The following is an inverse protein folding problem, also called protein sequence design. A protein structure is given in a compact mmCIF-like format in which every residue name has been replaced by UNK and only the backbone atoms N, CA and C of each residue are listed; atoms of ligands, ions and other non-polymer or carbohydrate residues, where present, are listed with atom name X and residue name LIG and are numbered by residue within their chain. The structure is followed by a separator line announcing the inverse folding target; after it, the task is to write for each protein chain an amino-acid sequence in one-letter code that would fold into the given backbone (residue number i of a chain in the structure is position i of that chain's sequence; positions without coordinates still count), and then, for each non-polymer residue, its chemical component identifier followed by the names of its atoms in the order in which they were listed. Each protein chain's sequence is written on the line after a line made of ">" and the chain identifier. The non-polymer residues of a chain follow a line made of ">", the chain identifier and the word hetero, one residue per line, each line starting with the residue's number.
data_IF_568602794915
#
_entry.id   IF_568602794915
#
_cell.length_a   1.000
_cell.length_b   1.000
_cell.length_c   1.000
_cell.angle_alpha   90.00
_cell.angle_beta   90.00
_cell.angle_gamma   90.00
#
_symmetry.space_group_name_H-M   'P 1'
#
loop_
_entity.id
_entity.type
_entity.pdbx_description
1 polymer ?
#
# COMPACT_ATOMS: atom_id res chain seq x y z
N UNK A 1 -19.21 -48.92 43.77
CA UNK A 1 -19.86 -47.93 42.62
C UNK A 1 -19.20 -46.86 43.28
N UNK A 2 -18.27 -46.62 42.06
CA UNK A 2 -18.10 -45.17 41.87
C UNK A 2 -16.22 -45.41 41.42
N UNK A 3 -16.22 -45.20 39.89
CA UNK A 3 -14.85 -45.19 39.76
C UNK A 3 -15.09 -44.87 38.01
N UNK A 4 -15.53 -43.73 38.28
CA UNK A 4 -15.49 -43.35 36.88
C UNK A 4 -15.88 -41.94 36.95
N UNK A 5 -14.52 -40.73 36.50
CA UNK A 5 -14.80 -39.40 36.35
C UNK A 5 -12.96 -38.73 36.80
N UNK A 6 -12.25 -39.05 35.71
CA UNK A 6 -10.85 -38.06 35.36
C UNK A 6 -10.72 -38.56 34.28
N UNK A 7 -11.25 -38.26 32.99
CA UNK A 7 -11.22 -37.76 31.81
C UNK A 7 -10.62 -36.07 31.75
N UNK A 8 -9.45 -36.47 31.85
CA UNK A 8 -8.66 -34.95 31.81
C UNK A 8 -8.61 -34.00 30.63
N UNK A 9 -9.22 -33.43 30.03
CA UNK A 9 -9.33 -32.67 29.08
C UNK A 9 -7.60 -31.78 28.76
N UNK A 10 -7.04 -32.74 28.09
CA UNK A 10 -5.37 -32.47 27.72
C UNK A 10 -5.81 -31.08 26.68
N UNK A 11 -5.93 -29.86 26.89
CA UNK A 11 -5.84 -28.74 25.72
C UNK A 11 -4.42 -28.87 25.32
N UNK A 12 -4.57 -29.00 23.38
CA UNK A 12 -3.18 -29.07 23.10
C UNK A 12 -2.90 -27.83 23.45
N UNK A 13 -1.32 -27.81 23.96
CA UNK A 13 -0.69 -27.11 24.35
C UNK A 13 0.20 -26.41 22.81
N UNK A 14 -1.06 -25.16 22.22
CA UNK A 14 -0.28 -24.54 21.47
C UNK A 14 0.61 -23.83 21.57
N UNK A 15 2.20 -24.82 21.21
CA UNK A 15 3.16 -23.64 20.83
C UNK A 15 3.18 -22.45 20.37
N UNK A 16 3.19 -21.47 20.82
CA UNK A 16 3.13 -20.25 20.21
C UNK A 16 4.45 -20.32 19.32
N UNK A 17 4.38 -20.55 18.65
CA UNK A 17 5.96 -20.40 17.27
C UNK A 17 6.25 -18.71 17.55
N UNK A 18 6.89 -18.13 18.10
CA UNK A 18 7.77 -17.02 18.13
C UNK A 18 7.82 -16.61 16.59
N UNK A 19 7.02 -16.16 16.00
CA UNK A 19 6.84 -15.12 14.98
C UNK A 19 7.70 -14.15 15.00
N UNK A 20 8.82 -14.53 13.94
CA UNK A 20 10.35 -13.54 14.09
C UNK A 20 9.66 -12.33 13.59
N UNK A 21 11.02 -11.61 13.64
CA UNK A 21 10.72 -9.61 13.46
C UNK A 21 10.54 -9.53 12.37
N UNK A 22 10.79 -10.35 10.96
CA UNK A 22 10.59 -10.30 9.63
C UNK A 22 9.45 -10.60 9.49
N UNK A 23 8.55 -12.04 9.86
CA UNK A 23 7.26 -12.31 9.73
C UNK A 23 6.74 -11.20 10.29
N UNK A 24 6.92 -10.86 11.55
CA UNK A 24 5.85 -9.56 11.85
C UNK A 24 5.64 -8.40 10.85
N UNK A 25 6.65 -8.01 9.95
CA UNK A 25 6.65 -6.83 8.94
C UNK A 25 6.03 -7.26 8.01
N UNK A 26 6.10 -8.52 7.46
CA UNK A 26 5.38 -9.02 6.46
C UNK A 26 3.77 -8.97 6.90
N UNK A 27 3.39 -9.70 7.86
CA UNK A 27 1.86 -9.81 8.33
C UNK A 27 1.46 -8.13 8.66
N UNK A 28 2.08 -7.26 9.16
CA UNK A 28 2.04 -5.96 9.46
C UNK A 28 1.52 -5.35 7.69
N UNK A 29 2.71 -5.83 6.93
CA UNK A 29 2.49 -5.11 5.31
C UNK A 29 1.20 -5.63 4.53
N UNK A 30 1.51 -7.41 4.71
CA UNK A 30 -0.16 -7.65 4.56
C UNK A 30 -1.48 -7.21 4.83
N UNK A 31 -1.32 -6.84 6.07
CA UNK A 31 -2.54 -5.87 6.40
C UNK A 31 -2.61 -4.76 6.12
N UNK A 32 -1.52 -4.32 5.84
CA UNK A 32 -1.72 -3.00 5.35
C UNK A 32 -2.44 -2.75 4.33
N UNK A 33 -1.76 -3.71 3.38
CA UNK A 33 -2.13 -3.50 2.16
C UNK A 33 -3.50 -3.73 1.56
N UNK A 34 -3.91 -5.24 2.65
CA UNK A 34 -5.57 -5.82 2.38
C UNK A 34 -6.25 -4.64 3.36
N UNK A 35 -5.60 -3.61 4.27
CA UNK A 35 -7.10 -2.66 4.55
C UNK A 35 -6.89 -1.61 3.31
N UNK A 36 -5.95 -1.51 2.83
CA UNK A 36 -5.99 -0.48 0.91
C UNK A 36 -6.79 -0.79 0.41
N UNK A 37 -7.77 -2.17 0.49
CA UNK A 37 -8.56 -2.83 -0.59
C UNK A 37 -8.60 -3.63 -1.41
N UNK A 38 -8.40 -4.97 -1.03
CA UNK A 38 -7.86 -5.50 -2.23
C UNK A 38 -9.62 -6.47 -2.52
N UNK A 39 -10.61 -5.67 -2.74
CA UNK A 39 -12.03 -6.28 -3.05
C UNK A 39 -12.13 -6.74 -4.23
N UNK A 40 -12.94 -7.91 -4.37
CA UNK A 40 -13.17 -8.00 -5.89
C UNK A 40 -14.04 -6.85 -6.83
N UNK A 41 -13.68 -6.51 -8.02
CA UNK A 41 -14.61 -5.56 -8.83
C UNK A 41 -15.93 -6.24 -8.66
N UNK A 42 -16.65 -7.89 -8.48
CA UNK A 42 -17.85 -7.93 -8.09
C UNK A 42 -18.40 -6.96 -7.13
N UNK A 43 -17.43 -7.24 -5.62
CA UNK A 43 -18.10 -6.44 -4.72
C UNK A 43 -18.18 -5.22 -4.78
N UNK A 44 -18.04 -4.56 -5.37
CA UNK A 44 -17.90 -3.13 -5.50
C UNK A 44 -19.81 -2.30 -4.80
N UNK A 45 -19.34 -1.55 -3.97
CA UNK A 45 -20.47 -0.54 -3.44
C UNK A 45 -20.09 0.85 -3.47
N UNK A 46 -21.24 1.60 -3.99
CA UNK A 46 -20.84 2.99 -3.49
C UNK A 46 -19.99 3.83 -2.26
N UNK A 47 -19.21 4.41 -2.02
CA UNK A 47 -18.81 5.26 -0.83
C UNK A 47 -20.21 6.28 -0.09
N UNK A 48 -20.70 5.91 0.87
CA UNK A 48 -21.33 7.61 1.18
C UNK A 48 -20.17 8.41 1.51
N UNK A 49 -20.58 9.72 1.80
CA UNK A 49 -19.98 10.83 1.91
C UNK A 49 -19.20 10.60 3.23
N UNK A 50 -19.37 10.23 4.10
CA UNK A 50 -18.57 9.63 5.50
C UNK A 50 -18.04 8.54 5.24
N UNK A 51 -18.18 7.21 4.78
CA UNK A 51 -17.08 6.70 4.26
C UNK A 51 -15.78 7.30 3.67
N UNK A 52 -15.96 8.06 2.13
CA UNK A 52 -14.47 8.62 1.78
C UNK A 52 -14.28 9.72 2.94
N UNK A 53 -14.78 10.45 3.84
CA UNK A 53 -13.96 11.27 5.02
C UNK A 53 -12.97 10.20 5.88
N UNK A 54 -13.90 9.34 6.27
CA UNK A 54 -12.93 8.21 7.13
C UNK A 54 -11.66 7.58 6.46
N UNK A 55 -12.13 7.28 5.19
CA UNK A 55 -10.99 6.79 4.44
C UNK A 55 -9.77 7.77 4.39
N UNK A 56 -10.31 9.02 3.76
CA UNK A 56 -9.34 10.15 3.84
C UNK A 56 -8.59 10.25 4.90
N UNK A 57 -9.23 10.67 6.49
CA UNK A 57 -8.30 10.46 7.42
C UNK A 57 -7.35 9.47 7.96
N UNK A 58 -7.76 8.04 7.27
CA UNK A 58 -7.24 6.92 7.70
C UNK A 58 -5.95 7.05 6.40
N UNK A 59 -6.08 7.54 5.29
CA UNK A 59 -4.88 8.01 4.73
C UNK A 59 -3.76 8.86 4.95
N UNK A 60 -4.19 9.94 5.67
CA UNK A 60 -3.64 11.14 6.29
C UNK A 60 -2.72 10.58 7.18
N UNK A 61 -3.22 9.64 8.15
CA UNK A 61 -2.70 9.44 9.85
C UNK A 61 -2.00 7.77 9.53
N UNK A 62 -1.72 7.92 8.46
CA UNK A 62 -1.07 5.78 8.18
C UNK A 62 0.23 6.19 8.03
N UNK A 63 0.87 5.40 9.74
CA UNK A 63 2.39 5.26 9.72
C UNK A 63 3.48 4.27 8.15
N UNK A 64 2.68 3.79 7.62
CA UNK A 64 3.60 3.84 6.36
C UNK A 64 3.84 4.70 5.33
N UNK A 65 2.86 6.07 5.30
CA UNK A 65 2.89 6.84 4.58
C UNK A 65 4.33 7.50 4.75
N UNK A 66 4.24 7.71 6.20
CA UNK A 66 5.37 8.52 6.70
C UNK A 66 6.51 7.90 6.87
N UNK A 67 6.49 6.26 7.23
CA UNK A 67 7.54 5.73 6.72
C UNK A 67 8.03 5.73 5.17
N UNK A 68 7.28 5.47 4.29
CA UNK A 68 7.61 5.85 3.09
C UNK A 68 8.11 7.16 2.49
N UNK A 69 7.48 8.55 3.25
CA UNK A 69 7.65 9.42 3.04
C UNK A 69 9.83 9.63 3.55
N UNK A 70 9.81 9.18 5.10
CA UNK A 70 11.20 8.97 5.24
C UNK A 70 12.11 8.27 4.94
N UNK A 71 11.88 7.32 4.05
CA UNK A 71 12.99 6.69 3.08
C UNK A 71 12.87 7.07 1.98
N UNK A 72 12.21 8.15 1.12
CA UNK A 72 12.22 8.52 0.06
C UNK A 72 13.03 9.69 0.48
N UNK A 73 13.00 10.81 1.25
CA UNK A 73 14.03 11.88 1.64
C UNK A 73 15.15 11.32 1.97
N UNK A 74 15.49 10.10 2.70
CA UNK A 74 16.87 9.58 2.78
C UNK A 74 17.45 9.21 1.24
N UNK A 75 16.61 8.63 0.26
CA UNK A 75 17.23 8.48 -1.27
C UNK A 75 17.31 9.76 -1.65
N UNK A 76 16.97 11.04 -1.47
CA UNK A 76 16.60 12.13 -1.77
C UNK A 76 18.15 13.07 -1.21
N UNK A 77 18.30 12.72 -0.41
CA UNK A 77 19.64 12.96 1.05
C UNK A 77 20.75 12.45 0.43
N UNK A 78 20.54 11.04 -0.27
CA UNK A 78 21.75 10.41 -0.84
C UNK A 78 22.37 10.29 -1.95
N UNK A 79 21.45 11.04 -2.77
CA UNK A 79 21.45 11.55 -3.93
C UNK A 79 21.93 13.41 -4.10
N UNK A 80 22.13 14.19 -3.01
CA UNK A 80 21.97 15.44 -2.74
C UNK A 80 21.02 16.24 -3.68
N UNK A 81 19.68 15.52 -3.43
CA UNK A 81 18.46 16.23 -4.10
C UNK A 81 17.49 17.12 -2.89
N UNK A 82 17.59 18.35 -3.27
CA UNK A 82 17.88 19.31 -4.02
C UNK A 82 19.31 19.73 -3.38
N UNK A 83 20.76 20.00 -4.01
CA UNK A 83 21.63 20.35 -3.44
C UNK A 83 21.63 21.37 -2.27
N UNK A 84 20.42 22.82 -2.62
CA UNK A 84 20.48 23.84 -2.11
C UNK A 84 19.96 23.91 -0.95
N UNK A 85 19.16 22.47 -0.15
CA UNK A 85 18.94 22.24 1.12
C UNK A 85 20.01 21.45 1.79
N UNK A 86 21.02 21.29 1.48
CA UNK A 86 23.05 20.62 1.83
C UNK A 86 22.51 19.07 2.69
N UNK A 87 23.52 18.75 3.50
CA UNK A 87 23.30 17.84 3.78
C UNK A 87 22.98 17.16 5.59
N UNK A 88 23.30 16.27 5.74
CA UNK A 88 22.54 16.56 7.72
C UNK A 88 21.62 16.17 7.82
N UNK A 89 21.01 16.52 9.25
CA UNK A 89 19.92 16.60 10.08
C UNK A 89 18.67 17.44 9.31
N UNK A 90 18.97 18.95 8.94
CA UNK A 90 18.25 19.77 8.73
C UNK A 90 17.75 19.85 7.31
N UNK A 91 19.27 18.63 5.78
CA UNK A 91 18.63 18.75 4.93
C UNK A 91 17.58 17.63 4.26
N UNK A 92 18.10 16.68 5.54
CA UNK A 92 17.24 15.52 5.85
C UNK A 92 15.52 16.13 6.32
N UNK A 93 15.70 16.69 7.13
CA UNK A 93 14.06 17.55 7.44
C UNK A 93 13.23 18.16 6.51
N UNK A 94 14.41 19.05 5.18
CA UNK A 94 13.58 19.70 4.23
C UNK A 94 13.02 18.90 3.25
N UNK A 95 13.64 17.52 3.01
CA UNK A 95 13.34 16.76 2.03
C UNK A 95 12.27 15.94 2.44
N UNK A 96 12.25 15.07 4.31
CA UNK A 96 11.41 14.80 4.41
C UNK A 96 9.66 15.80 4.62
N UNK A 97 9.74 17.10 4.92
CA UNK A 97 8.83 17.82 5.38
C UNK A 97 8.02 18.34 3.86
N UNK A 98 9.15 18.18 2.75
CA UNK A 98 8.75 18.61 1.45
C UNK A 98 7.51 17.25 0.78
N UNK A 99 8.23 16.13 1.12
CA UNK A 99 7.50 14.65 0.92
C UNK A 99 6.10 14.72 1.39
N UNK A 100 5.94 14.89 3.07
CA UNK A 100 4.98 15.10 3.21
C UNK A 100 4.13 16.26 2.59
N UNK A 101 4.50 17.33 2.69
CA UNK A 101 3.07 18.40 1.80
C UNK A 101 2.77 17.79 0.50
N UNK A 102 3.59 17.30 -0.43
CA UNK A 102 3.54 17.21 -1.69
C UNK A 102 2.03 16.10 -0.77
N UNK A 103 2.53 14.92 -0.77
CA UNK A 103 1.68 14.31 -0.40
C UNK A 103 -0.15 14.53 0.24
N UNK A 104 0.35 15.64 1.55
CA UNK A 104 -1.05 15.92 2.03
C UNK A 104 -1.82 16.91 1.13
N UNK A 105 -1.36 17.17 0.40
CA UNK A 105 -2.06 18.29 -0.78
C UNK A 105 -2.46 17.25 -1.77
N UNK A 106 -1.77 16.58 -2.75
CA UNK A 106 -2.09 15.25 -3.29
C UNK A 106 -3.55 14.68 -2.70
N UNK A 107 -3.62 14.22 -1.46
CA UNK A 107 -4.63 13.27 -0.70
C UNK A 107 -5.38 14.38 -0.52
N UNK A 108 -5.30 15.60 -0.22
CA UNK A 108 -6.59 16.10 0.48
C UNK A 108 -7.48 16.78 -1.13
N UNK A 109 -6.39 17.39 -2.09
CA UNK A 109 -7.41 17.28 -3.28
C UNK A 109 -7.99 16.11 -4.37
N UNK A 110 -7.39 14.91 -4.09
CA UNK A 110 -8.16 13.59 -5.04
C UNK A 110 -9.38 13.33 -4.02
N UNK A 111 -9.28 14.14 -2.33
CA UNK A 111 -10.45 13.40 -1.93
C UNK A 111 -11.28 14.59 -1.73
N UNK A 112 -11.16 15.94 -2.21
CA UNK A 112 -12.18 16.75 -2.51
C UNK A 112 -12.94 16.76 -4.05
N UNK A 113 -11.97 16.59 -4.85
CA UNK A 113 -12.38 16.12 -6.35
C UNK A 113 -13.40 14.82 -6.28
N UNK A 114 -12.51 13.27 -5.35
CA UNK A 114 -13.57 12.86 -5.39
C UNK A 114 -14.66 12.72 -5.14
N UNK A 115 -15.00 13.05 -4.02
CA UNK A 115 -16.70 13.96 -3.49
C UNK A 115 -16.74 14.74 -4.29
N UNK A 116 -16.74 15.50 -5.16
CA UNK A 116 -17.52 16.27 -5.98
C UNK A 116 -17.95 15.73 -7.48
N UNK A 117 -16.84 14.30 -8.06
CA UNK A 117 -17.34 13.88 -8.64
C UNK A 117 -17.38 12.77 -8.71
N UNK A 118 -18.24 12.18 -7.51
CA UNK A 118 -18.59 10.68 -7.56
C UNK A 118 -17.53 9.67 -7.59
N UNK A 119 -16.29 9.92 -7.23
CA UNK A 119 -15.15 8.85 -7.97
C UNK A 119 -14.64 8.24 -6.91
N UNK A 120 -14.29 6.80 -7.07
CA UNK A 120 -14.46 5.79 -6.08
C UNK A 120 -12.64 4.99 -6.73
N UNK A 121 -11.55 5.57 -6.10
CA UNK A 121 -10.32 5.61 -6.24
C UNK A 121 -9.38 4.42 -5.46
N UNK A 122 -10.54 3.62 -5.15
CA UNK A 122 -10.50 2.15 -4.48
C UNK A 122 -9.72 1.03 -5.45
N UNK A 123 -8.37 0.50 -5.57
CA UNK A 123 -8.30 -0.68 -5.87
C UNK A 123 -9.23 -1.88 -5.31
N UNK A 124 -9.38 -2.20 -6.83
CA UNK A 124 -10.47 -3.61 -6.83
C UNK A 124 -9.76 -5.09 -7.73
N UNK A 125 -9.67 -5.73 -7.07
CA UNK A 125 -8.90 -6.65 -7.55
C UNK A 125 -9.65 -7.09 -8.88
N UNK A 126 -8.89 -7.22 -9.96
CA UNK A 126 -9.93 -7.71 -11.68
C UNK A 126 -10.59 -8.46 -11.56
N UNK A 127 -10.32 -9.94 -10.69
CA UNK A 127 -10.54 -11.56 -10.68
C UNK A 127 -10.34 -12.14 -11.96
N UNK A 128 -9.74 -11.84 -12.85
CA UNK A 128 -8.97 -11.79 -14.29
C UNK A 128 -8.22 -13.21 -13.82
N UNK A 129 -8.49 -13.86 -15.27
CA UNK A 129 -7.16 -15.17 -15.32
C UNK A 129 -5.59 -14.85 -16.36
N UNK A 130 -4.42 -15.04 -15.74
CA UNK A 130 -3.51 -14.85 -16.91
C UNK A 130 -2.84 -13.37 -16.16
N UNK A 131 -1.62 -13.64 -16.45
CA UNK A 131 -0.34 -12.51 -16.38
C UNK A 131 -0.56 -11.47 -16.69
N UNK A 132 -0.67 -11.31 -18.12
CA UNK A 132 -0.72 -10.16 -18.92
C UNK A 132 -2.45 -9.21 -18.78
N UNK A 133 -3.05 -10.03 -18.88
CA UNK A 133 -4.85 -9.39 -18.71
C UNK A 133 -4.83 -8.52 -16.98
N UNK A 134 -4.07 -9.26 -15.98
CA UNK A 134 -4.38 -8.75 -14.77
C UNK A 134 -3.23 -7.17 -14.51
N UNK A 135 -2.04 -7.58 -15.16
CA UNK A 135 -1.15 -6.20 -15.39
C UNK A 135 -1.55 -5.18 -16.13
N UNK A 136 -2.42 -5.47 -17.29
CA UNK A 136 -3.00 -4.59 -18.29
C UNK A 136 -4.26 -3.76 -17.57
N UNK A 137 -5.14 -4.63 -16.52
CA UNK A 137 -5.88 -3.84 -15.89
C UNK A 137 -5.72 -3.13 -14.48
N UNK A 138 -4.41 -3.61 -13.45
CA UNK A 138 -3.70 -2.97 -12.60
C UNK A 138 -3.24 -1.57 -13.20
N UNK A 139 -2.12 -1.37 -14.76
CA UNK A 139 -1.97 -0.41 -14.45
C UNK A 139 -3.16 0.65 -14.99
N UNK A 140 -4.00 -0.06 -15.50
CA UNK A 140 -5.21 1.33 -16.15
C UNK A 140 -6.40 1.89 -14.82
N UNK A 141 -6.07 1.16 -13.70
CA UNK A 141 -6.34 1.22 -12.12
C UNK A 141 -5.58 2.55 -11.82
N UNK A 142 -4.63 2.89 -12.12
CA UNK A 142 -3.42 4.24 -12.13
C UNK A 142 -4.45 5.51 -12.42
N UNK A 143 -5.60 5.07 -13.43
CA UNK A 143 -5.58 6.43 -14.32
C UNK A 143 -7.04 6.59 -14.44
N UNK A 144 -7.95 5.52 -14.09
CA UNK A 144 -9.52 5.09 -14.26
C UNK A 144 -9.90 5.36 -13.14
N UNK A 145 -10.55 5.35 -12.53
CA UNK A 145 -11.78 5.20 -10.81
C UNK A 145 -13.10 4.46 -11.60
N UNK A 146 -13.83 4.51 -10.37
CA UNK A 146 -15.17 3.59 -10.42
C UNK A 146 -16.22 4.96 -9.98
N UNK A 147 -17.26 4.84 -10.70
CA UNK A 147 -18.23 5.97 -10.70
C UNK A 147 -19.46 5.48 -9.53
N UNK A 148 -20.09 6.07 -9.09
CA UNK A 148 -21.40 5.54 -7.89
C UNK A 148 -22.18 4.56 -8.64
N UNK A 149 -22.69 4.55 -9.97
CA UNK A 149 -23.20 3.54 -10.62
C UNK A 149 -22.53 2.60 -11.20
N UNK A 150 -21.12 2.36 -10.53
CA UNK A 150 -20.03 1.13 -11.40
C UNK A 150 -19.47 1.41 -12.83
N UNK A 151 -19.62 2.18 -13.72
CA UNK A 151 -18.77 2.42 -14.30
C UNK A 151 -17.49 2.87 -14.10
N UNK A 152 -16.21 2.58 -15.14
CA UNK A 152 -15.12 2.99 -15.40
C UNK A 152 -14.55 4.12 -15.89
N UNK A 153 -14.25 5.27 -15.48
CA UNK A 153 -13.81 6.18 -16.65
C UNK A 153 -12.40 7.04 -16.46
N UNK A 154 -11.96 8.03 -16.96
CA UNK A 154 -10.71 8.56 -16.50
C UNK A 154 -10.87 9.51 -15.23
N UNK A 155 -10.19 9.17 -14.15
CA UNK A 155 -9.93 9.30 -12.54
C UNK A 155 -9.51 10.75 -12.57
N UNK A 156 -10.57 12.26 -13.06
CA UNK A 156 -10.17 13.29 -12.88
C UNK A 156 -9.66 13.94 -11.12
N UNK A 157 -10.20 12.58 -10.10
CA UNK A 157 -9.74 13.57 -8.91
C UNK A 157 -8.32 12.91 -8.11
N UNK A 158 -7.78 11.67 -9.27
CA UNK A 158 -7.03 10.89 -9.10
C UNK A 158 -5.76 11.65 -9.42
N UNK A 159 -5.79 11.91 -11.25
CA UNK A 159 -5.26 12.74 -11.85
C UNK A 159 -5.25 14.12 -11.74
N UNK A 160 -6.12 15.02 -10.95
CA UNK A 160 -5.91 16.50 -10.38
C UNK A 160 -5.49 16.41 -8.91
N UNK A 161 -5.55 15.73 -8.51
CA UNK A 161 -4.64 15.03 -6.80
C UNK A 161 -2.95 15.16 -6.85
N UNK A 162 -2.90 14.52 -7.92
CA UNK A 162 -1.41 14.30 -8.58
C UNK A 162 -0.65 15.41 -9.00
N UNK A 163 -1.38 16.13 -9.67
CA UNK A 163 -1.15 17.61 -10.62
C UNK A 163 -0.69 18.59 -9.30
N UNK A 164 -2.25 18.75 -8.27
CA UNK A 164 -1.74 19.31 -7.24
C UNK A 164 -0.89 19.10 -6.20
N UNK A 165 -0.51 18.16 -5.89
CA UNK A 165 0.71 17.92 -5.18
C UNK A 165 2.08 18.03 -5.98
N UNK A 166 2.28 17.82 -7.09
CA UNK A 166 3.16 18.09 -7.71
C UNK A 166 3.77 19.46 -8.15
N UNK A 167 2.53 20.06 -8.69
CA UNK A 167 2.75 21.73 -8.69
C UNK A 167 2.68 22.83 -8.01
N UNK A 168 1.75 22.54 -6.32
CA UNK A 168 1.76 23.11 -5.78
C UNK A 168 2.73 23.73 -4.89
N UNK A 169 3.64 22.08 -4.99
CA UNK A 169 5.15 21.58 -4.29
C UNK A 169 6.33 23.26 -4.97
N UNK A 170 6.12 23.42 -6.12
CA UNK A 170 7.18 24.44 -6.74
C UNK A 170 7.13 25.44 -6.09
N UNK A 171 6.22 26.38 -5.29
CA UNK A 171 5.88 27.15 -4.57
C UNK A 171 7.04 27.64 -3.49
N UNK A 172 7.16 26.37 -3.13
CA UNK A 172 8.62 26.13 -1.72
C UNK A 172 9.77 25.44 -2.09
N UNK A 173 9.93 25.02 -3.08
CA UNK A 173 11.10 24.26 -3.85
C UNK A 173 12.03 25.34 -4.25
N UNK A 174 12.98 24.77 -4.06
CA UNK A 174 14.33 26.05 -4.51
C UNK A 174 14.17 26.00 -5.71
N UNK A 175 15.49 26.73 -6.75
CA UNK A 175 15.49 27.16 -8.09
C UNK A 175 15.59 25.67 -8.93
N UNK A 176 16.43 25.18 -8.19
CA UNK A 176 16.73 24.10 -9.38
C UNK A 176 15.85 22.98 -9.55
N UNK A 177 14.78 22.83 -8.60
CA UNK A 177 13.52 21.87 -8.63
C UNK A 177 12.46 22.67 -8.84
N UNK A 178 11.74 23.88 -9.01
CA UNK A 178 11.00 24.97 -9.01
C UNK A 178 10.11 25.12 -10.32
N UNK A 179 10.35 24.72 -11.48
CA UNK A 179 9.85 24.89 -12.62
C UNK A 179 8.88 24.24 -13.08
N UNK A 180 8.24 24.20 -14.43
CA UNK A 180 6.82 23.53 -14.53
C UNK A 180 7.47 21.81 -15.56
N UNK A 181 9.03 21.69 -16.03
CA UNK A 181 9.34 20.75 -16.23
C UNK A 181 9.12 19.91 -15.32
N UNK A 182 9.98 20.32 -13.68
CA UNK A 182 10.09 19.41 -12.74
C UNK A 182 8.93 18.86 -11.81
N UNK A 183 7.92 20.09 -12.19
CA UNK A 183 6.54 19.50 -11.53
C UNK A 183 5.64 18.18 -12.58
N UNK A 184 6.00 18.48 -13.80
CA UNK A 184 5.63 17.52 -14.82
C UNK A 184 6.40 16.27 -15.05
N UNK A 185 7.46 16.08 -14.54
CA UNK A 185 8.97 15.14 -14.24
C UNK A 185 8.00 14.28 -12.94
N UNK A 186 7.80 15.39 -11.68
CA UNK A 186 6.99 14.33 -10.56
C UNK A 186 6.04 14.03 -10.54
N UNK A 187 4.75 14.79 -11.24
CA UNK A 187 4.02 14.22 -11.91
C UNK A 187 3.81 12.52 -12.53
N UNK A 188 4.34 12.68 -13.48
CA UNK A 188 5.07 11.21 -13.87
C UNK A 188 5.67 10.62 -13.54
N UNK A 189 6.65 10.73 -12.11
CA UNK A 189 6.91 9.82 -11.13
C UNK A 189 5.78 9.26 -10.66
N UNK A 190 5.31 9.71 -10.03
CA UNK A 190 3.78 9.40 -9.38
C UNK A 190 2.89 8.75 -9.34
N UNK A 191 2.53 9.26 -10.23
CA UNK A 191 1.58 8.13 -11.28
C UNK A 191 1.87 7.13 -12.05
N UNK A 192 3.92 6.86 -12.50
CA UNK A 192 4.15 5.29 -12.56
C UNK A 192 4.21 4.84 -11.12
N UNK A 193 4.85 5.56 -10.13
CA UNK A 193 4.83 4.66 -8.87
C UNK A 193 3.16 4.14 -8.57
N UNK A 194 1.97 4.82 -8.53
CA UNK A 194 0.48 4.35 -8.18
C UNK A 194 0.42 3.47 -9.38
N UNK A 195 0.87 3.29 -10.33
CA UNK A 195 0.43 2.65 -11.45
C UNK A 195 1.48 1.04 -11.08
N UNK A 196 2.79 1.50 -10.28
CA UNK A 196 3.49 0.21 -9.75
C UNK A 196 3.02 -0.52 -8.75
N UNK A 197 2.11 0.15 -7.33
CA UNK A 197 1.37 0.08 -6.55
C UNK A 197 0.00 -0.85 -7.08
N UNK A 198 -0.65 -0.58 -7.88
CA UNK A 198 -1.61 -1.03 -8.25
C UNK A 198 -1.19 -2.64 -8.61
N UNK A 199 -0.02 -2.87 -9.51
CA UNK A 199 -0.02 -4.32 -10.02
C UNK A 199 0.56 -5.00 -8.35
N UNK A 200 1.15 -4.19 -7.65
CA UNK A 200 1.66 -5.15 -6.40
C UNK A 200 0.56 -5.43 -5.66
N UNK A 201 -0.83 -4.83 -5.85
CA UNK A 201 -2.38 -4.78 -5.38
C UNK A 201 -2.86 -5.84 -5.75
N UNK A 202 -2.66 -5.76 -7.46
CA UNK A 202 -3.40 -7.27 -7.91
C UNK A 202 -2.79 -8.35 -7.61
N UNK A 203 -1.23 -8.80 -7.17
CA UNK A 203 -0.66 -9.73 -7.28
C UNK A 203 -0.50 -10.33 -5.65
N UNK A 204 -0.45 -9.33 -4.45
CA UNK A 204 -0.72 -9.69 -3.50
C UNK A 204 -1.49 -10.49 -3.02
N UNK A 205 -2.56 -10.80 -3.35
CA UNK A 205 -3.37 -12.34 -2.63
C UNK A 205 -2.91 -13.76 -3.27
N UNK A 206 -1.91 -13.43 -4.27
CA UNK A 206 -1.81 -14.47 -4.64
C UNK A 206 -0.07 -15.08 -3.76
N UNK A 207 0.90 -14.42 -3.40
CA UNK A 207 1.87 -14.00 -2.94
C UNK A 207 1.02 -14.31 -1.21
N UNK A 208 -0.17 -13.92 -0.56
CA UNK A 208 -0.18 -14.58 0.69
C UNK A 208 -0.51 -15.75 0.57
N UNK A 209 -0.98 -16.21 -0.14
CA UNK A 209 -1.60 -17.87 -0.34
C UNK A 209 0.17 -18.50 -0.50
N UNK A 210 1.04 -17.60 -1.32
CA UNK A 210 2.36 -18.89 -1.45
C UNK A 210 2.41 -19.10 -0.79
N UNK A 211 2.80 -17.72 0.45
CA UNK A 211 3.67 -17.65 1.71
C UNK A 211 2.93 -18.76 2.78
N UNK A 212 1.68 -18.53 3.18
CA UNK A 212 0.62 -19.23 4.01
C UNK A 212 1.13 -21.09 2.80
N UNK A 213 1.58 -21.40 2.23
CA UNK A 213 1.13 -22.60 1.60
C UNK A 213 2.50 -22.87 2.21
N UNK A 214 4.06 -22.30 1.83
CA UNK A 214 4.96 -22.48 2.39
C UNK A 214 5.66 -22.85 4.06
N UNK A 215 4.28 -22.05 5.55
CA UNK A 215 4.10 -22.05 6.48
C UNK A 215 3.87 -23.28 6.96
N UNK A 216 2.65 -23.64 5.87
CA UNK A 216 1.87 -25.00 6.46
C UNK A 216 2.74 -26.41 5.75
N UNK A 217 3.93 -26.30 5.23
CA UNK A 217 4.69 -27.56 4.68
C UNK A 217 6.00 -27.77 5.94
N UNK A 218 5.86 -27.03 6.74
CA UNK A 218 7.05 -26.78 7.66
C UNK A 218 8.99 -26.71 7.16
N UNK A 219 9.87 -26.74 7.74
CA UNK A 219 10.90 -27.32 7.17
C UNK A 219 10.45 -28.53 7.08
N UNK A 220 11.55 -29.33 6.19
CA UNK A 220 12.07 -30.78 5.66
C UNK A 220 11.97 -31.11 6.64
N UNK A 221 11.58 -32.26 7.38
CA UNK A 221 12.23 -33.21 8.14
C UNK A 221 13.60 -33.46 7.88
N UNK A 222 14.26 -33.22 9.20
CA UNK A 222 15.65 -33.95 8.87
C UNK A 222 15.64 -35.03 8.78
N UNK A 223 16.65 -35.80 7.51
CA UNK A 223 16.99 -37.35 7.87
C UNK A 223 16.79 -38.07 9.05
N UNK A 224 17.27 -37.28 10.07
CA UNK A 224 17.28 -37.99 11.57
C UNK A 224 15.55 -38.38 11.71
N UNK A 225 14.91 -37.31 11.23
CA UNK A 225 13.18 -37.78 11.77
C UNK A 225 12.72 -38.90 11.31
N UNK A 226 13.38 -39.53 9.98
CA UNK A 226 12.77 -40.36 9.28
C UNK A 226 13.06 -41.84 9.85
N UNK A 227 13.98 -41.95 10.90
CA UNK A 227 14.39 -42.92 11.74
C UNK A 227 13.81 -43.17 12.94
N UNK A 228 13.32 -42.51 13.55
CA UNK A 228 12.60 -42.53 14.67
C UNK A 228 11.16 -43.60 14.87
N UNK A 229 10.62 -43.66 13.71
CA UNK A 229 9.48 -44.14 13.48
C UNK A 229 9.88 -45.57 13.07
N UNK A 230 11.05 -46.50 13.64
CA UNK A 230 11.16 -47.99 12.78
C UNK A 230 11.41 -48.58 13.49
N UNK A 231 11.20 -48.40 14.91
CA UNK A 231 11.45 -49.76 16.39
C UNK A 231 9.85 -49.48 16.99
#
# INVERSE_FOLDING_TARGET
>A
MASQLAAQSQTPNATIEKVGPIDRGIDLLFNYLNMAGTKKAAEFRPLTQKQRTQLYLKTMINPLGYGKAAFSAGIDQWKDKPEEWEQGASGYGKRYANILGQYSIQRTATYGLASLLHEDNRYFNSGKKGFWRRTGYALSSAVLARHDDGSRSVSISQLGGVAAGAFVARLWLPPSQNSAEDGAVSFAITMGSNAAFSVVKEFLPDLGRAIARKRKKGPPQSPEDMHADAW
#
